data_IF_136294375520
#
_entry.id   IF_136294375520
#
_cell.length_a   1.000
_cell.length_b   1.000
_cell.length_c   1.000
_cell.angle_alpha   90.00
_cell.angle_beta   90.00
_cell.angle_gamma   90.00
#
_symmetry.space_group_name_H-M   'P 1'
#
loop_
_entity.id
_entity.type
_entity.pdbx_description
1 polymer ?
#
# COMPACT_ATOMS: atom_id res chain seq x y z
N UNK A 1 16.41 28.01 -25.06
CA UNK A 1 17.90 27.94 -24.90
C UNK A 1 18.76 27.15 -25.93
N UNK A 2 19.23 27.94 -27.12
CA UNK A 2 20.21 27.67 -27.68
C UNK A 2 20.38 28.45 -28.91
N UNK A 3 21.31 29.37 -28.52
CA UNK A 3 21.52 30.23 -29.99
C UNK A 3 22.76 29.47 -30.84
N UNK A 4 21.99 29.84 -32.17
CA UNK A 4 22.88 29.12 -33.42
C UNK A 4 23.87 29.75 -33.55
N UNK A 5 24.39 31.05 -33.31
CA UNK A 5 25.85 31.41 -32.94
C UNK A 5 27.01 30.62 -32.58
N UNK A 6 26.52 30.12 -31.20
CA UNK A 6 27.22 29.10 -30.54
C UNK A 6 27.86 27.43 -31.16
N UNK A 7 27.17 27.12 -32.12
CA UNK A 7 27.02 25.88 -32.23
C UNK A 7 27.74 25.33 -33.84
N UNK A 8 28.13 26.54 -34.72
CA UNK A 8 28.39 26.26 -35.84
C UNK A 8 29.96 25.84 -35.87
N UNK A 9 30.19 25.24 -36.22
CA UNK A 9 31.39 24.28 -36.82
C UNK A 9 31.96 23.57 -35.32
N UNK A 10 30.95 22.92 -34.20
CA UNK A 10 31.34 22.40 -33.30
C UNK A 10 31.14 21.07 -33.35
N UNK A 11 31.62 19.64 -33.29
CA UNK A 11 30.70 18.14 -32.80
C UNK A 11 30.30 18.70 -31.72
N UNK A 12 29.15 18.11 -31.78
CA UNK A 12 28.52 18.48 -30.39
C UNK A 12 27.76 17.30 -29.97
N UNK A 13 27.79 16.40 -28.54
CA UNK A 13 27.65 15.27 -28.44
C UNK A 13 26.08 16.02 -27.21
N UNK A 14 25.15 15.55 -27.28
CA UNK A 14 24.15 16.03 -27.05
C UNK A 14 23.44 14.53 -26.23
N UNK A 15 24.28 14.32 -25.01
CA UNK A 15 23.98 13.28 -23.82
C UNK A 15 22.39 14.31 -23.23
N UNK A 16 21.17 13.01 -23.88
CA UNK A 16 20.20 12.83 -23.01
C UNK A 16 20.34 12.30 -21.88
N UNK A 17 20.36 12.57 -20.69
CA UNK A 17 20.58 12.15 -19.42
C UNK A 17 18.60 11.72 -19.51
N UNK A 18 19.11 10.40 -18.82
CA UNK A 18 17.75 9.79 -18.82
C UNK A 18 17.16 9.52 -17.19
N UNK A 19 16.56 11.27 -17.25
CA UNK A 19 15.65 11.08 -15.72
C UNK A 19 15.29 10.25 -15.19
N UNK A 20 14.96 8.87 -15.84
CA UNK A 20 14.77 7.74 -15.21
C UNK A 20 15.11 6.51 -15.15
N UNK A 21 15.57 5.57 -14.07
CA UNK A 21 15.86 4.57 -13.89
C UNK A 21 15.46 3.21 -14.29
N UNK A 22 14.20 4.06 -14.84
CA UNK A 22 13.41 2.50 -15.02
C UNK A 22 13.45 2.31 -16.68
N UNK A 23 13.56 0.98 -17.33
CA UNK A 23 13.40 1.08 -18.70
C UNK A 23 11.95 1.41 -19.46
N UNK A 24 11.80 1.63 -20.61
CA UNK A 24 10.73 2.59 -20.77
C UNK A 24 9.42 1.85 -21.58
N UNK A 25 10.48 0.07 -22.00
CA UNK A 25 8.84 -0.92 -21.37
C UNK A 25 8.35 -0.88 -20.30
N UNK A 26 9.37 -1.32 -19.65
CA UNK A 26 8.82 -1.41 -18.32
C UNK A 26 8.06 -0.38 -17.56
N UNK A 27 8.24 0.92 -17.72
CA UNK A 27 6.93 1.93 -17.27
C UNK A 27 5.60 2.03 -18.48
N UNK A 28 5.83 1.33 -19.54
CA UNK A 28 4.70 0.93 -20.16
C UNK A 28 3.78 -0.43 -20.03
N UNK A 29 4.33 -0.86 -19.27
CA UNK A 29 3.51 -2.60 -19.07
C UNK A 29 3.11 -2.32 -17.59
N UNK A 30 3.83 -1.49 -16.86
CA UNK A 30 3.62 -1.20 -15.53
C UNK A 30 1.85 -0.05 -16.01
N UNK A 31 1.87 0.99 -16.28
CA UNK A 31 0.79 2.07 -16.58
C UNK A 31 -0.23 1.51 -17.23
N UNK A 32 0.06 0.14 -18.07
CA UNK A 32 -0.95 -0.76 -18.90
C UNK A 32 -1.39 -1.71 -17.42
N UNK A 33 -0.52 -2.14 -16.62
CA UNK A 33 -1.41 -2.78 -15.73
C UNK A 33 -2.22 -2.00 -14.80
N UNK A 34 -2.07 -0.84 -14.43
CA UNK A 34 -2.91 -0.05 -13.98
C UNK A 34 -4.45 0.32 -14.48
N UNK A 35 -3.86 0.54 -15.99
CA UNK A 35 -5.31 0.46 -16.81
C UNK A 35 -6.13 -0.60 -16.93
N UNK A 36 -5.64 -1.54 -16.73
CA UNK A 36 -6.19 -3.36 -16.65
C UNK A 36 -7.34 -3.64 -15.55
N UNK A 37 -6.63 -2.49 -14.36
CA UNK A 37 -7.18 -2.78 -13.11
C UNK A 37 -8.68 -1.84 -13.39
N UNK A 38 -8.89 -1.13 -14.33
CA UNK A 38 -9.75 -0.21 -14.24
C UNK A 38 -9.44 1.21 -13.88
N UNK A 39 -8.06 1.25 -13.59
CA UNK A 39 -8.28 2.85 -13.33
C UNK A 39 -7.38 3.58 -14.11
N UNK A 40 -8.49 4.45 -14.38
CA UNK A 40 -8.13 5.52 -15.17
C UNK A 40 -6.65 6.59 -15.55
N UNK A 41 -5.85 6.29 -16.48
CA UNK A 41 -4.63 7.08 -16.14
C UNK A 41 -4.35 8.38 -16.92
N UNK A 42 -4.16 9.51 -16.60
CA UNK A 42 -4.16 10.51 -17.76
C UNK A 42 -3.16 11.44 -17.35
N UNK A 43 -2.26 10.98 -18.37
CA UNK A 43 -0.62 11.61 -18.69
C UNK A 43 -0.62 12.96 -18.66
N UNK A 44 -0.21 13.82 -18.61
CA UNK A 44 0.45 14.61 -18.40
C UNK A 44 2.00 15.06 -18.77
N UNK A 45 2.04 16.53 -19.30
CA UNK A 45 3.56 16.55 -19.74
C UNK A 45 4.53 17.41 -18.84
N UNK A 46 4.22 18.75 -18.53
CA UNK A 46 4.19 19.54 -17.53
C UNK A 46 3.45 20.07 -16.34
N UNK A 47 3.25 20.41 -15.54
CA UNK A 47 2.43 21.18 -14.70
C UNK A 47 1.15 21.76 -15.15
N UNK A 48 1.37 23.03 -15.77
CA UNK A 48 0.19 23.35 -16.87
C UNK A 48 -0.84 22.87 -17.21
N UNK A 49 0.03 21.58 -17.84
CA UNK A 49 -0.53 20.85 -19.13
C UNK A 49 -1.65 19.79 -17.47
N UNK A 50 -1.07 19.21 -16.47
CA UNK A 50 -1.59 18.81 -15.37
C UNK A 50 -3.17 19.05 -15.03
N UNK A 51 -2.45 20.49 -14.98
CA UNK A 51 -3.58 21.77 -14.25
C UNK A 51 -4.91 21.62 -15.04
N UNK A 52 -4.42 22.13 -16.49
CA UNK A 52 -5.61 22.44 -17.48
C UNK A 52 -6.12 20.78 -17.77
N UNK A 53 -5.59 19.75 -17.50
CA UNK A 53 -6.37 18.20 -17.38
C UNK A 53 -7.16 18.27 -16.36
N UNK A 54 -6.74 18.38 -15.05
CA UNK A 54 -7.65 18.75 -13.82
C UNK A 54 -8.68 19.56 -13.77
N UNK A 55 -8.73 20.38 -14.80
CA UNK A 55 -9.51 22.07 -14.80
C UNK A 55 -10.37 21.26 -15.81
N UNK A 56 -10.06 20.86 -16.86
CA UNK A 56 -11.39 19.56 -18.12
C UNK A 56 -12.22 18.59 -17.62
N UNK A 57 -11.81 17.99 -16.60
CA UNK A 57 -12.11 16.79 -16.02
C UNK A 57 -13.15 17.14 -14.76
N UNK A 58 -12.89 18.62 -14.32
CA UNK A 58 -13.96 18.91 -12.97
C UNK A 58 -14.60 19.53 -13.94
N UNK A 59 -14.56 21.02 -14.71
CA UNK A 59 -15.23 21.66 -15.35
C UNK A 59 -16.64 20.98 -16.63
N UNK A 60 -15.75 20.22 -17.28
CA UNK A 60 -16.63 18.71 -18.35
C UNK A 60 -17.62 18.14 -17.35
N UNK A 61 -18.11 17.95 -16.58
CA UNK A 61 -19.06 17.41 -15.50
C UNK A 61 -19.83 18.21 -14.87
N UNK A 62 -19.67 19.54 -14.94
CA UNK A 62 -19.86 20.82 -14.23
C UNK A 62 -21.34 21.26 -15.37
N UNK A 63 -21.75 21.14 -16.35
CA UNK A 63 -22.71 21.58 -17.60
C UNK A 63 -24.30 20.88 -16.85
N UNK A 64 -24.22 20.03 -16.16
CA UNK A 64 -24.85 19.03 -15.67
C UNK A 64 -25.64 18.79 -14.16
N UNK A 65 -25.03 19.90 -13.56
CA UNK A 65 -25.15 19.59 -11.81
C UNK A 65 -25.37 21.22 -11.46
N UNK A 66 -26.26 21.92 -11.85
CA UNK A 66 -26.99 22.78 -11.24
C UNK A 66 -28.61 22.12 -10.80
N UNK A 67 -28.64 21.00 -9.70
CA UNK A 67 -29.44 20.61 -9.20
C UNK A 67 -28.70 20.43 -7.81
N UNK A 68 -29.05 21.64 -7.25
CA UNK A 68 -29.62 21.67 -5.47
C UNK A 68 -29.46 20.78 -4.64
N UNK A 69 -28.79 20.82 -3.74
CA UNK A 69 -28.63 20.33 -2.24
C UNK A 69 -28.50 19.10 -2.31
N UNK A 70 -27.23 18.09 -2.90
CA UNK A 70 -26.21 17.70 -2.87
C UNK A 70 -25.19 17.31 -1.75
N UNK A 71 -25.30 16.71 -0.73
CA UNK A 71 -24.57 16.26 0.37
C UNK A 71 -23.18 15.75 -0.09
N UNK A 72 -21.88 16.42 0.05
CA UNK A 72 -20.74 16.63 0.13
C UNK A 72 -20.69 15.25 0.23
N UNK A 73 -19.35 14.21 -0.74
CA UNK A 73 -19.58 12.91 -0.69
C UNK A 73 -18.20 12.63 0.60
N UNK A 74 -19.17 12.01 1.57
CA UNK A 74 -18.14 11.77 2.88
C UNK A 74 -17.05 10.50 2.16
N UNK A 75 -15.85 10.80 2.12
CA UNK A 75 -14.57 10.10 2.06
C UNK A 75 -14.56 9.09 3.37
N UNK A 76 -15.51 7.82 3.49
CA UNK A 76 -14.82 6.76 4.66
C UNK A 76 -13.11 6.25 4.30
N UNK A 77 -12.32 6.97 5.26
CA UNK A 77 -11.04 6.99 4.25
C UNK A 77 -10.39 5.63 5.17
N UNK A 78 -11.38 4.82 5.51
CA UNK A 78 -10.80 3.75 6.12
C UNK A 78 -11.93 2.51 4.99
N UNK A 79 -11.18 1.13 4.48
CA UNK A 79 -11.71 -0.14 4.24
C UNK A 79 -11.97 -0.25 6.03
N UNK A 80 -13.11 -0.31 5.96
CA UNK A 80 -13.54 -1.29 7.36
C UNK A 80 -12.95 -2.76 7.12
N UNK A 81 -13.13 -2.90 8.16
CA UNK A 81 -12.91 -5.06 7.99
C UNK A 81 -14.33 -4.97 7.58
N UNK A 82 -14.78 -5.09 6.26
CA UNK A 82 -16.52 -4.73 6.06
C UNK A 82 -16.84 -6.61 6.28
N UNK A 83 -16.09 -7.48 6.60
CA UNK A 83 -16.76 -8.65 7.13
C UNK A 83 -16.45 -8.97 8.21
N UNK A 84 -17.08 -9.96 9.12
CA UNK A 84 -16.63 -10.67 10.48
C UNK A 84 -15.30 -11.30 9.84
N UNK A 85 -15.48 -11.94 9.00
CA UNK A 85 -14.20 -12.41 8.07
C UNK A 85 -12.74 -12.21 8.21
N UNK A 86 -12.53 -10.25 7.39
CA UNK A 86 -11.98 -9.52 7.15
C UNK A 86 -11.05 -9.42 8.91
N UNK A 87 -12.03 -9.04 9.86
CA UNK A 87 -11.85 -9.38 11.49
C UNK A 87 -10.83 -10.48 12.00
N UNK A 88 -11.56 -11.15 12.00
CA UNK A 88 -10.69 -12.81 12.21
C UNK A 88 -9.29 -12.79 11.38
N UNK A 89 -9.53 -12.45 10.39
CA UNK A 89 -8.05 -12.19 9.39
C UNK A 89 -7.04 -11.52 10.15
N UNK A 90 -7.21 -10.16 10.26
CA UNK A 90 -6.95 -8.99 10.81
C UNK A 90 -6.43 -9.33 12.24
N UNK A 91 -7.15 -9.94 13.38
CA UNK A 91 -6.97 -10.36 14.23
C UNK A 91 -5.97 -11.54 14.27
N UNK A 92 -5.60 -12.34 13.43
CA UNK A 92 -4.47 -13.65 13.35
C UNK A 92 -3.53 -12.83 12.55
N UNK A 93 -3.67 -12.04 11.72
CA UNK A 93 -2.72 -11.58 11.48
C UNK A 93 -1.48 -10.21 12.30
N UNK A 94 -2.08 -10.30 13.38
CA UNK A 94 -1.64 -9.61 14.71
C UNK A 94 -0.57 -10.22 15.24
N UNK A 95 -0.38 -11.45 15.06
CA UNK A 95 0.77 -12.45 15.30
C UNK A 95 2.13 -11.82 14.90
N UNK A 96 3.12 -12.00 15.83
CA UNK A 96 4.52 -11.58 15.03
C UNK A 96 4.75 -12.95 13.97
N UNK A 97 5.34 -12.06 12.91
CA UNK A 97 5.79 -12.90 11.55
C UNK A 97 4.53 -13.69 11.13
N UNK A 98 3.11 -13.05 11.38
CA UNK A 98 2.21 -13.90 10.28
C UNK A 98 1.74 -12.57 9.57
N UNK A 99 1.22 -13.14 8.47
CA UNK A 99 0.42 -12.09 7.44
C UNK A 99 -1.08 -12.36 7.21
N UNK A 100 -1.59 -11.53 6.29
CA UNK A 100 -2.95 -11.92 6.30
C UNK A 100 -3.29 -12.82 4.91
N UNK A 101 -2.26 -13.50 4.53
CA UNK A 101 -2.31 -14.84 3.79
C UNK A 101 -2.19 -16.10 4.78
N UNK A 102 -0.79 -15.78 5.54
CA UNK A 102 -0.58 -16.51 6.69
C UNK A 102 -2.28 -16.94 7.55
N UNK A 103 -2.60 -15.79 7.91
CA UNK A 103 -3.92 -16.20 9.26
C UNK A 103 -5.16 -16.15 8.65
N UNK A 104 -5.09 -16.44 7.21
CA UNK A 104 -6.55 -16.99 5.86
C UNK A 104 -6.19 -18.28 6.09
N UNK A 105 -4.63 -18.84 6.14
CA UNK A 105 -4.14 -20.52 5.43
C UNK A 105 -4.34 -21.06 7.38
N UNK A 106 -4.30 -20.26 8.33
CA UNK A 106 -4.58 -20.76 9.95
C UNK A 106 -5.88 -20.78 9.66
N UNK A 107 -6.80 -19.89 9.68
CA UNK A 107 -8.35 -19.74 9.79
C UNK A 107 -9.20 -20.89 9.05
N UNK A 108 -8.99 -21.39 7.42
CA UNK A 108 -8.91 -22.21 6.39
C UNK A 108 -8.56 -23.60 7.42
N UNK A 109 -7.54 -23.81 8.24
CA UNK A 109 -7.57 -25.35 9.22
C UNK A 109 -8.23 -25.14 10.12
N UNK A 110 -8.16 -24.37 11.10
CA UNK A 110 -8.86 -24.33 12.16
C UNK A 110 -10.14 -23.91 12.38
N UNK A 111 -10.89 -23.05 10.96
CA UNK A 111 -12.42 -22.59 11.37
C UNK A 111 -12.50 -21.30 12.05
N UNK A 112 -11.71 -21.31 13.50
CA UNK A 112 -12.13 -19.92 13.79
C UNK A 112 -10.62 -19.13 14.45
N UNK A 113 -10.60 -18.09 15.12
CA UNK A 113 -9.66 -17.80 15.24
C UNK A 113 -9.37 -18.48 16.76
N UNK A 114 -10.08 -18.59 17.74
CA UNK A 114 -10.28 -19.41 19.12
C UNK A 114 -9.37 -20.70 19.03
N UNK A 115 -9.45 -21.44 18.12
CA UNK A 115 -9.21 -22.58 17.55
C UNK A 115 -7.71 -22.42 17.01
N UNK A 116 -7.66 -21.85 16.53
CA UNK A 116 -6.41 -21.56 15.68
C UNK A 116 -5.58 -20.98 17.32
N UNK A 117 -5.75 -20.25 18.44
CA UNK A 117 -4.86 -19.75 19.23
C UNK A 117 -4.98 -21.51 20.13
N UNK A 118 -5.60 -21.96 19.87
CA UNK A 118 -5.13 -23.15 20.90
C UNK A 118 -4.58 -24.00 20.26
N UNK A 119 -4.39 -24.19 19.15
CA UNK A 119 -3.32 -25.42 18.58
C UNK A 119 -2.13 -24.51 18.05
N UNK A 120 -1.61 -23.64 18.82
CA UNK A 120 -0.39 -22.42 18.25
C UNK A 120 0.63 -24.05 17.88
N UNK A 121 0.69 -24.80 18.60
CA UNK A 121 2.54 -25.64 18.43
C UNK A 121 2.23 -26.79 17.16
N UNK A 122 0.93 -26.58 17.03
CA UNK A 122 0.52 -27.32 15.49
C UNK A 122 0.78 -26.23 13.65
N UNK A 123 1.42 -25.14 14.32
CA UNK A 123 1.13 -23.91 13.32
C UNK A 123 2.34 -24.12 12.26
N UNK A 124 3.54 -24.97 12.74
CA UNK A 124 4.64 -25.52 11.96
C UNK A 124 3.96 -26.37 10.98
N UNK A 125 2.93 -27.03 10.79
CA UNK A 125 2.03 -28.17 9.56
C UNK A 125 1.52 -26.91 8.69
N UNK A 126 1.82 -25.96 8.66
CA UNK A 126 1.35 -24.97 7.15
C UNK A 126 1.70 -24.61 6.83
N UNK A 127 2.53 -24.57 5.38
CA UNK A 127 3.57 -24.00 4.72
C UNK A 127 3.69 -22.39 4.48
N UNK A 128 4.87 -22.39 4.97
CA UNK A 128 5.17 -21.27 5.40
C UNK A 128 4.89 -20.21 6.59
N UNK A 129 4.90 -21.70 7.73
CA UNK A 129 5.27 -21.15 8.98
C UNK A 129 6.17 -21.88 9.68
N UNK A 130 7.01 -21.26 10.26
CA UNK A 130 8.52 -21.95 11.10
C UNK A 130 8.22 -22.24 12.29
N UNK A 131 9.60 -22.95 13.00
CA UNK A 131 9.50 -22.70 14.24
C UNK A 131 9.75 -21.65 14.86
N UNK A 132 10.36 -20.82 14.39
CA UNK A 132 10.74 -19.39 15.02
C UNK A 132 9.22 -18.87 15.51
N UNK A 133 8.09 -18.72 14.49
CA UNK A 133 7.00 -17.66 14.50
C UNK A 133 6.07 -18.53 15.63
N UNK A 134 5.87 -19.85 15.48
CA UNK A 134 5.39 -20.35 16.64
C UNK A 134 6.04 -19.84 17.92
N UNK A 135 7.48 -19.92 18.52
CA UNK A 135 7.86 -19.65 19.25
C UNK A 135 7.90 -18.25 19.54
N UNK A 136 7.91 -17.27 18.47
CA UNK A 136 6.94 -16.10 18.83
C UNK A 136 5.48 -15.79 19.15
N UNK A 137 4.94 -16.60 18.87
CA UNK A 137 3.50 -16.40 18.94
C UNK A 137 3.12 -16.87 20.69
N UNK A 138 3.70 -18.37 21.29
CA UNK A 138 3.79 -18.39 22.09
C UNK A 138 4.23 -17.56 23.05
N UNK A 139 4.84 -17.16 22.55
CA UNK A 139 6.21 -15.71 23.62
C UNK A 139 4.54 -14.63 23.88
N UNK A 140 4.38 -14.23 23.21
CA UNK A 140 3.17 -13.02 22.78
C UNK A 140 2.19 -13.57 23.80
N UNK A 141 1.40 -14.56 23.67
CA UNK A 141 0.28 -15.68 24.36
C UNK A 141 0.15 -15.77 25.67
N UNK A 142 1.68 -16.49 26.36
CA UNK A 142 1.92 -16.18 27.53
C UNK A 142 2.88 -15.53 28.08
N UNK A 143 2.96 -14.28 27.72
CA UNK A 143 3.93 -13.65 28.53
C UNK A 143 2.99 -12.28 29.19
N UNK A 144 3.52 -12.31 30.16
CA UNK A 144 2.45 -11.55 31.25
C UNK A 144 2.12 -9.82 30.72
N UNK A 145 1.23 -9.40 30.89
CA UNK A 145 1.34 -8.26 30.65
C UNK A 145 2.15 -7.50 31.66
N UNK A 146 3.28 -6.80 31.46
CA UNK A 146 4.46 -5.73 32.07
C UNK A 146 4.21 -4.73 31.35
N UNK A 147 3.06 -3.66 31.74
CA UNK A 147 3.13 -2.12 31.53
C UNK A 147 4.51 -1.97 31.78
N UNK A 148 5.18 -1.93 30.82
CA UNK A 148 6.96 -1.13 31.11
C UNK A 148 6.99 0.24 31.18
N UNK A 149 6.26 0.47 32.23
CA UNK A 149 6.61 2.49 32.51
C UNK A 149 7.83 2.36 33.06
N UNK A 150 8.83 1.24 33.51
CA UNK A 150 10.36 1.58 34.12
C UNK A 150 11.61 1.36 33.24
N UNK A 151 11.69 2.53 32.50
CA UNK A 151 12.41 2.52 31.04
C UNK A 151 12.99 3.79 30.89
N UNK A 152 12.57 4.73 31.46
CA UNK A 152 12.82 6.14 31.41
C UNK A 152 13.55 6.61 32.29
N UNK A 153 13.71 6.43 33.51
CA UNK A 153 13.51 7.34 34.31
C UNK A 153 15.50 6.74 35.25
N UNK A 154 15.94 6.46 34.87
CA UNK A 154 17.45 5.98 35.65
C UNK A 154 18.40 6.44 34.77
N UNK A 155 18.19 8.11 34.55
CA UNK A 155 20.16 8.25 34.12
C UNK A 155 19.55 9.73 34.28
N UNK A 156 19.59 10.43 35.70
CA UNK A 156 20.22 11.37 35.98
C UNK A 156 20.02 11.36 37.70
N UNK A 157 20.42 10.86 38.06
CA UNK A 157 21.35 11.19 39.76
C UNK A 157 23.01 11.23 39.19
#
# INVERSE_FOLDING_TARGET
PFSTKKTKNKPYLVTMERVSFIHPSSLDALIQSIRNRGIKVLEGYNALHSAGLLYGVLSGGESLKEKTGQRLPIIRTRKGLDSQNDEQEFFIAGFPQINVVRARSLLKKYGTPMEAIRNVEQWSDIAGIGPKTVAAAKKLLYSDYSANEDAIDSTEE
#
